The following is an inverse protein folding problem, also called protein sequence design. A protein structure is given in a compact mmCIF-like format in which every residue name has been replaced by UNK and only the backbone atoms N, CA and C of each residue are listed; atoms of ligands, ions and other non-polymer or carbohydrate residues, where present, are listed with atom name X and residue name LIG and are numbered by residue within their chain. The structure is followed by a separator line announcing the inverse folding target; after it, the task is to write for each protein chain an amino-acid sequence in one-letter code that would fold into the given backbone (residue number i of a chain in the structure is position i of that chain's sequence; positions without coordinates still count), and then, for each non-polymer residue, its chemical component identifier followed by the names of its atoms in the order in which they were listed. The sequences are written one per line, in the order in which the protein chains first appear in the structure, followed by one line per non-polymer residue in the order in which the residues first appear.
data_IF_088532646383
#
_entry.id   IF_088532646383
#
_cell.length_a   1.000
_cell.length_b   1.000
_cell.length_c   1.000
_cell.angle_alpha   90.00
_cell.angle_beta   90.00
_cell.angle_gamma   90.00
#
_symmetry.space_group_name_H-M   'P 1'
#
loop_
_entity.id
_entity.type
_entity.pdbx_description
1 polymer ?
#
# COMPACT_ATOMS: atom_id res chain seq x y z
N UNK A 1 10.21 -15.12 -12.11
CA UNK A 1 9.77 -15.32 -10.35
C UNK A 1 7.96 -15.45 -10.61
N UNK A 2 7.24 -14.34 -10.79
CA UNK A 2 6.20 -14.74 -10.08
C UNK A 2 5.19 -15.94 -10.84
N UNK A 3 5.03 -15.92 -12.62
CA UNK A 3 4.60 -16.84 -12.56
C UNK A 3 4.78 -18.12 -12.61
N UNK A 4 6.45 -18.29 -12.08
CA UNK A 4 6.82 -19.94 -11.38
C UNK A 4 6.43 -20.17 -9.89
N UNK A 5 5.95 -18.95 -9.70
CA UNK A 5 5.28 -19.19 -7.62
C UNK A 5 3.58 -19.26 -7.89
N UNK A 6 3.15 -19.40 -9.47
CA UNK A 6 1.54 -19.38 -9.28
C UNK A 6 1.00 -17.94 -9.11
N UNK A 7 1.80 -16.94 -9.25
CA UNK A 7 1.37 -15.48 -9.36
C UNK A 7 0.93 -15.12 -10.81
N UNK A 8 -0.11 -14.39 -10.92
CA UNK A 8 -0.25 -13.70 -12.20
C UNK A 8 0.23 -12.16 -11.79
N UNK A 9 1.08 -11.61 -12.71
CA UNK A 9 1.55 -10.39 -12.54
C UNK A 9 1.44 -9.59 -14.08
N UNK A 10 0.78 -8.87 -14.47
CA UNK A 10 0.67 -8.10 -15.75
C UNK A 10 1.82 -7.05 -15.97
N UNK A 11 2.14 -6.73 -17.08
CA UNK A 11 3.05 -6.14 -17.77
C UNK A 11 3.11 -4.89 -16.77
N UNK A 12 1.93 -4.17 -16.87
CA UNK A 12 1.25 -2.98 -16.09
C UNK A 12 1.62 -2.88 -14.52
N UNK A 13 1.39 -4.06 -13.90
CA UNK A 13 1.52 -4.28 -12.46
C UNK A 13 3.47 -4.42 -12.30
N UNK A 14 4.11 -5.00 -13.11
CA UNK A 14 5.09 -4.61 -13.50
C UNK A 14 5.91 -3.62 -13.63
N UNK A 15 5.67 -3.19 -14.14
CA UNK A 15 6.10 -1.12 -14.29
C UNK A 15 6.10 -0.62 -12.79
N UNK A 16 4.45 -0.64 -12.43
CA UNK A 16 4.55 0.14 -11.17
C UNK A 16 5.44 -0.43 -9.91
N UNK A 17 5.34 -2.02 -9.76
CA UNK A 17 6.37 -2.48 -8.82
C UNK A 17 7.79 -1.81 -9.59
N UNK A 18 8.33 -2.21 -10.09
CA UNK A 18 9.61 -1.41 -10.60
C UNK A 18 9.89 0.13 -10.32
N UNK A 19 8.87 0.61 -10.45
CA UNK A 19 9.00 1.95 -9.90
C UNK A 19 9.25 2.14 -7.99
N UNK A 20 8.40 1.45 -7.51
CA UNK A 20 8.34 1.33 -6.64
C UNK A 20 9.21 0.97 -5.93
N UNK A 21 10.29 -0.05 -6.42
CA UNK A 21 11.34 -1.33 -5.59
C UNK A 21 12.64 -0.03 -6.55
N UNK A 22 12.65 0.40 -7.80
CA UNK A 22 13.77 1.27 -7.79
C UNK A 22 14.41 2.46 -7.48
N UNK A 23 13.11 3.20 -6.46
CA UNK A 23 12.82 4.28 -5.94
C UNK A 23 14.39 3.42 -4.42
N UNK A 24 13.55 3.92 -3.26
CA UNK A 24 14.46 3.50 -2.37
C UNK A 24 15.00 2.13 -2.11
N UNK A 25 14.75 1.32 -2.46
CA UNK A 25 15.12 0.09 -2.61
C UNK A 25 16.54 -0.31 -4.18
N UNK A 26 17.02 0.92 -4.57
CA UNK A 26 17.46 0.63 -5.61
C UNK A 26 17.37 -0.43 -6.70
N UNK A 27 15.95 -0.54 -6.96
CA UNK A 27 15.65 -2.01 -8.04
C UNK A 27 15.34 -3.50 -6.98
N UNK A 28 15.91 -3.23 -6.16
CA UNK A 28 16.22 -5.05 -4.66
C UNK A 28 15.13 -4.73 -4.04
N UNK A 29 14.22 -5.61 -4.15
CA UNK A 29 13.28 -5.88 -3.02
C UNK A 29 14.49 -6.80 -1.84
N UNK A 30 14.53 -5.79 -0.52
CA UNK A 30 14.91 -6.54 0.64
C UNK A 30 14.05 -8.29 1.08
N UNK A 31 14.60 -9.18 1.34
CA UNK A 31 14.56 -10.42 1.15
C UNK A 31 13.39 -10.53 2.23
N UNK A 32 13.37 -9.64 3.41
CA UNK A 32 12.69 -9.53 4.82
C UNK A 32 11.41 -8.89 4.50
N UNK A 33 11.36 -8.11 3.75
CA UNK A 33 9.87 -7.31 2.86
C UNK A 33 9.16 -8.77 2.13
N UNK A 34 9.97 -9.11 0.71
CA UNK A 34 9.50 -10.10 0.62
C UNK A 34 8.73 -11.56 1.20
N UNK A 35 9.17 -11.91 2.27
CA UNK A 35 8.84 -13.02 2.85
C UNK A 35 7.70 -12.80 3.39
N UNK A 36 7.74 -11.49 4.19
CA UNK A 36 6.43 -11.27 4.95
C UNK A 36 5.17 -10.81 4.02
N UNK A 37 5.61 -10.25 2.94
CA UNK A 37 4.48 -10.48 2.02
C UNK A 37 3.23 -11.48 1.84
N UNK A 38 4.73 -11.99 1.26
CA UNK A 38 4.52 -13.91 0.74
C UNK A 38 3.30 -14.59 1.65
N UNK A 39 4.36 -14.40 3.53
CA UNK A 39 3.65 -15.05 4.51
C UNK A 39 2.04 -14.51 4.84
N UNK A 40 1.86 -13.41 4.57
CA UNK A 40 0.86 -12.70 5.29
C UNK A 40 -0.09 -12.57 3.80
N UNK A 41 -0.14 -13.04 2.70
CA UNK A 41 -1.13 -13.28 1.43
C UNK A 41 -2.68 -13.41 2.03
N UNK A 42 -3.24 -14.28 2.79
CA UNK A 42 -4.25 -14.40 3.41
C UNK A 42 -4.54 -13.79 4.62
N UNK A 43 -3.91 -12.77 4.60
CA UNK A 43 -4.24 -12.04 5.98
C UNK A 43 -4.31 -10.52 5.46
N UNK A 44 -5.32 -9.83 5.13
CA UNK A 44 -5.24 -8.59 4.58
C UNK A 44 -4.77 -7.33 5.46
N UNK A 45 -5.09 -7.76 6.63
CA UNK A 45 -4.38 -6.80 7.52
C UNK A 45 -2.94 -6.71 8.12
N UNK A 46 -1.99 -7.59 8.15
CA UNK A 46 -1.01 -7.58 8.18
C UNK A 46 -0.57 -7.31 6.54
N UNK A 47 -1.36 -7.63 5.94
CA UNK A 47 -0.34 -7.41 4.05
C UNK A 47 -0.50 -5.98 3.85
N UNK A 48 -1.69 -5.48 4.68
CA UNK A 48 -1.80 -3.87 4.81
C UNK A 48 -0.26 -3.31 5.57
N UNK A 49 -0.45 -3.00 6.60
CA UNK A 49 0.48 -3.50 7.33
C UNK A 49 2.27 -3.21 6.56
N UNK A 50 2.17 -4.62 6.34
CA UNK A 50 3.57 -4.72 5.53
C UNK A 50 3.63 -3.67 4.51
N UNK A 51 2.73 -3.80 3.83
CA UNK A 51 2.58 -2.66 2.33
C UNK A 51 2.84 -0.93 2.74
N UNK A 52 2.28 -0.71 3.93
CA UNK A 52 2.36 0.86 4.55
C UNK A 52 3.75 1.13 4.98
N UNK A 53 4.49 -0.04 5.72
CA UNK A 53 5.23 0.43 6.05
C UNK A 53 6.48 0.21 5.23
N UNK A 54 5.99 -0.16 3.67
CA UNK A 54 7.40 -0.27 3.14
C UNK A 54 7.06 1.06 2.37
N UNK A 55 5.94 2.05 2.24
CA UNK A 55 6.18 2.71 1.65
C UNK A 55 6.94 3.88 2.07
N UNK A 56 7.14 4.00 3.48
CA UNK A 56 7.93 4.77 4.36
C UNK A 56 9.68 4.31 4.44
N UNK A 57 10.31 5.18 3.37
CA UNK A 57 11.02 5.19 2.14
C UNK A 57 12.24 5.26 3.13
N UNK A 58 12.30 6.14 4.44
CA UNK A 58 13.04 7.07 5.09
C UNK A 58 13.26 6.63 6.24
N UNK A 59 12.07 5.69 6.37
CA UNK A 59 12.03 4.88 7.94
C UNK A 59 11.62 6.04 8.89
N UNK A 60 11.32 7.28 8.62
CA UNK A 60 10.62 7.98 9.73
C UNK A 60 9.54 7.44 10.66
N UNK A 61 8.61 6.79 10.17
CA UNK A 61 8.06 6.34 10.87
C UNK A 61 6.40 6.85 10.51
N UNK A 62 6.32 7.96 9.95
CA UNK A 62 5.46 8.57 9.35
C UNK A 62 5.13 8.33 7.50
N UNK A 63 4.29 8.60 7.07
CA UNK A 63 3.92 9.17 5.71
C UNK A 63 3.51 10.05 5.17
N UNK A 64 4.76 10.36 4.26
CA UNK A 64 4.59 11.56 3.33
C UNK A 64 3.83 11.64 2.59
N UNK A 65 3.39 13.04 1.66
CA UNK A 65 2.85 12.95 0.35
C UNK A 65 3.41 12.20 -0.93
N UNK A 66 4.62 11.97 -1.23
CA UNK A 66 5.30 11.35 -2.20
C UNK A 66 5.35 9.65 -1.81
N UNK A 67 5.39 9.38 -0.92
CA UNK A 67 5.32 7.97 -0.34
C UNK A 67 3.82 7.25 -0.08
N UNK A 68 2.61 7.96 0.36
CA UNK A 68 1.27 7.85 -0.15
C UNK A 68 1.08 7.68 -1.56
N UNK A 69 1.69 8.70 -2.13
CA UNK A 69 1.56 8.99 -3.62
C UNK A 69 1.93 7.31 -4.74
N UNK A 70 3.14 7.00 -4.06
CA UNK A 70 3.43 5.79 -4.13
C UNK A 70 3.16 4.75 -4.25
N UNK A 71 2.70 4.50 -2.60
CA UNK A 71 1.83 3.70 -2.19
C UNK A 71 0.40 3.26 -3.70
N UNK A 72 -0.59 4.37 -3.30
CA UNK A 72 -1.94 4.58 -3.95
C UNK A 72 -1.64 4.00 -5.54
N UNK A 73 -0.99 4.57 -5.86
CA UNK A 73 -0.56 4.38 -7.38
C UNK A 73 -0.38 2.80 -7.82
N UNK A 74 0.78 1.81 -6.25
CA UNK A 74 0.77 0.38 -6.53
C UNK A 74 -0.65 -0.30 -5.91
N UNK A 75 -1.57 0.11 -5.39
CA UNK A 75 -2.50 -0.31 -4.78
C UNK A 75 -3.64 -0.10 -6.20
N UNK A 76 -3.57 0.81 -6.72
CA UNK A 76 -4.60 1.24 -8.30
C UNK A 76 -4.06 0.01 -9.16
N UNK A 77 -3.10 -0.34 -9.08
CA UNK A 77 -2.60 -1.39 -10.01
C UNK A 77 -2.71 -2.61 -9.99
N UNK A 78 -3.34 -2.70 -8.68
CA UNK A 78 -3.96 -4.65 -8.00
C UNK A 78 -5.47 -4.07 -8.02
N UNK A 79 -6.12 -3.23 -7.80
CA UNK A 79 -7.43 -3.06 -7.43
C UNK A 79 -7.82 -1.24 -8.16
N UNK A 80 -8.32 -1.31 -9.54
CA UNK A 80 -8.54 0.07 -10.05
C UNK A 80 -9.84 0.25 -9.46
N UNK A 81 -10.86 -0.19 -8.45
CA UNK A 81 -12.05 0.43 -8.10
C UNK A 81 -11.48 0.85 -6.49
N UNK A 82 -9.78 0.65 -6.16
CA UNK A 82 -9.18 1.22 -5.21
C UNK A 82 -9.67 3.08 -5.21
N UNK A 83 -10.42 3.69 -3.93
CA UNK A 83 -10.58 4.94 -3.89
C UNK A 83 -9.52 6.06 -4.18
N UNK A 84 -9.41 6.89 -5.48
CA UNK A 84 -8.50 7.29 -5.64
C UNK A 84 -8.83 9.19 -4.52
N UNK A 85 -7.89 8.65 -3.50
CA UNK A 85 -8.02 10.08 -2.36
C UNK A 85 -6.99 11.00 -2.41
N UNK A 86 -6.99 12.48 -2.72
CA UNK A 86 -6.00 13.18 -2.21
C UNK A 86 -5.35 13.41 -0.90
N UNK A 87 -4.17 13.63 -1.12
CA UNK A 87 -3.45 13.48 0.78
C UNK A 87 -4.07 14.26 1.80
N UNK A 88 -4.00 15.79 0.85
CA UNK A 88 -4.81 16.39 1.72
C UNK A 88 -6.56 15.49 2.56
N UNK A 89 -6.67 15.21 1.68
CA UNK A 89 -8.32 14.29 2.26
C UNK A 89 -8.01 13.16 3.35
N UNK A 90 -6.68 12.66 2.88
CA UNK A 90 -5.87 11.56 3.23
C UNK A 90 -5.72 11.79 4.94
N UNK A 91 -4.67 13.22 5.02
CA UNK A 91 -4.06 14.27 6.33
C UNK A 91 -5.33 14.22 7.22
N UNK A 92 -6.65 14.50 6.38
CA UNK A 92 -7.66 15.43 7.20
C UNK A 92 -8.63 13.69 7.85
N UNK A 93 -8.44 12.76 7.28
CA UNK A 93 -9.04 11.82 7.52
C UNK A 93 -8.08 10.58 8.23
N UNK A 94 -6.74 10.30 7.87
CA UNK A 94 -6.48 9.55 8.99
C UNK A 94 -5.52 10.00 10.42
N UNK A 95 -5.32 11.46 10.49
CA UNK A 95 -4.52 12.12 11.36
C UNK A 95 -5.59 11.75 12.76
N UNK A 96 -5.79 10.65 13.46
CA UNK A 96 -6.71 10.41 14.59
C UNK A 96 -6.25 11.48 15.73
N UNK A 97 -4.91 11.74 15.78
CA UNK A 97 -3.93 12.40 17.11
C UNK A 97 -3.90 13.79 16.98
N UNK A 98 -4.27 13.94 15.77
CA UNK A 98 -3.88 15.85 15.09
C UNK A 98 -2.73 16.27 15.53
N UNK A 99 -1.75 15.37 15.03
CA UNK A 99 -0.90 16.10 15.20
C UNK A 99 0.44 16.73 13.80
N UNK A 100 -0.71 16.74 12.81
CA UNK A 100 -0.52 17.19 11.43
C UNK A 100 0.62 16.17 10.68
N UNK A 101 0.51 15.03 11.44
CA UNK A 101 1.30 14.16 10.15
C UNK A 101 0.43 12.79 10.63
N UNK A 102 0.93 11.98 9.68
CA UNK A 102 0.04 10.16 9.34
C UNK A 102 1.17 9.58 9.95
N UNK A 103 0.99 9.02 11.10
CA UNK A 103 2.04 7.29 11.52
C UNK A 103 1.53 6.33 10.67
N UNK A 104 2.44 5.67 10.58
CA UNK A 104 2.17 4.14 10.01
C UNK A 104 0.84 3.61 10.68
N UNK A 105 0.85 3.79 11.68
CA UNK A 105 -0.58 2.91 12.21
C UNK A 105 -1.67 3.77 12.06
N UNK A 106 -2.03 4.96 11.34
CA UNK A 106 -3.23 5.35 11.33
C UNK A 106 -3.36 5.00 10.22
N UNK A 107 -1.97 5.26 9.06
CA UNK A 107 -2.21 4.84 7.88
C UNK A 107 -2.86 3.21 7.57
N UNK A 108 -2.32 2.38 7.88
CA UNK A 108 -2.88 1.17 8.04
C UNK A 108 -4.24 1.08 8.57
N UNK A 109 -4.84 1.41 9.55
CA UNK A 109 -5.97 1.85 10.08
C UNK A 109 -6.90 2.39 8.93
N UNK A 110 -6.89 3.61 8.24
CA UNK A 110 -7.50 3.83 7.34
C UNK A 110 -7.37 3.49 6.17
N UNK A 111 -6.26 2.33 5.86
CA UNK A 111 -6.15 2.25 4.28
C UNK A 111 -7.26 0.59 4.66
N UNK A 112 -7.19 0.23 5.74
CA UNK A 112 -8.01 -1.21 6.25
C UNK A 112 -9.35 -0.58 6.34
N UNK A 113 -9.99 0.39 6.60
CA UNK A 113 -11.19 1.12 6.53
C UNK A 113 -11.86 1.04 5.19
N UNK A 114 -10.88 1.76 4.30
CA UNK A 114 -11.18 1.59 2.74
C UNK A 114 -11.45 0.32 1.90
N UNK A 115 -10.46 -0.66 2.36
CA UNK A 115 -10.90 -1.64 1.81
C UNK A 115 -12.36 -2.36 2.12
N UNK A 116 -12.55 -2.32 3.46
CA UNK A 116 -13.84 -2.60 3.68
C UNK A 116 -15.24 -1.81 2.97
N UNK A 117 -15.16 -0.76 2.80
CA UNK A 117 -15.63 0.32 2.18
C UNK A 117 -16.08 0.03 0.67
N UNK A 118 -15.04 -0.22 0.32
CA UNK A 118 -15.41 -1.07 -1.11
C UNK A 118 -15.44 -2.17 -1.46
N UNK A 119 -15.82 -3.11 -0.11
CA UNK A 119 -16.66 -4.49 -0.30
C UNK A 119 -17.93 -3.79 -0.03
N UNK A 120 -18.66 -3.33 0.32
CA UNK A 120 -19.92 -2.90 0.53
C UNK A 120 -20.53 -2.24 -0.64
N UNK A 121 -19.61 -1.93 -1.80
CA UNK A 121 -19.83 -1.61 -3.07
C UNK A 121 -20.26 -2.53 -3.90
N UNK A 122 -20.13 -4.19 -3.30
CA UNK A 122 -19.88 -5.53 -4.19
C UNK A 122 -21.37 -5.99 -4.06
N UNK A 123 -22.14 -5.72 -2.78
CA UNK A 123 -23.44 -6.45 -2.58
C UNK A 123 -24.58 -5.77 -3.05
N UNK A 124 -24.21 -4.85 -4.15
CA UNK A 124 -25.78 -3.96 -4.69
C UNK A 124 -25.28 -4.52 -5.93
N UNK A 125 -24.88 -4.94 -7.12
CA UNK A 125 -25.12 -5.75 -8.24
C UNK A 125 -25.16 -6.94 -8.08
#
# INVERSE_FOLDING_TARGET
MFQNLGFFCTPEQLVEYKKMWNGPYHGFVPLDIMTKVMASLDDNAELMKILVSGADVDGNGFIEEKEFNSLVKCLLAHNPQFAIVAYDNFLAEADTNKDGKISITEAVDWFSEQGKKGKIGMEGI
#
